data_IF_314917582641
#
_entry.id   IF_314917582641
#
_cell.length_a   1.000
_cell.length_b   1.000
_cell.length_c   1.000
_cell.angle_alpha   90.00
_cell.angle_beta   90.00
_cell.angle_gamma   90.00
#
_symmetry.space_group_name_H-M   'P 1'
#
loop_
_entity.id
_entity.type
_entity.pdbx_description
1 polymer ?
#
# COMPACT_ATOMS: atom_id res chain seq x y z
N UNK A 1 14.78 11.15 -4.66
CA UNK A 1 13.49 10.25 -4.22
C UNK A 1 12.65 10.92 -3.09
N UNK A 2 11.55 10.17 -3.48
CA UNK A 2 10.42 10.48 -2.45
C UNK A 2 10.46 9.56 -1.35
N UNK A 3 9.70 10.01 -0.21
CA UNK A 3 9.57 8.92 0.60
C UNK A 3 7.98 8.80 1.25
N UNK A 4 7.65 7.75 1.37
CA UNK A 4 6.09 7.81 2.14
C UNK A 4 6.23 6.75 3.18
N UNK A 5 4.99 6.27 4.18
CA UNK A 5 5.40 4.79 4.96
C UNK A 5 4.12 4.29 4.68
N UNK A 6 4.49 2.80 4.65
CA UNK A 6 3.43 1.96 4.39
C UNK A 6 3.04 0.77 5.70
N UNK A 7 2.15 1.15 5.94
CA UNK A 7 1.79 0.52 7.89
C UNK A 7 0.70 -0.04 7.92
N UNK A 8 -0.04 -0.48 9.41
CA UNK A 8 -1.13 -1.01 9.83
C UNK A 8 -0.96 -1.01 11.27
N UNK A 9 -2.03 -1.19 12.14
CA UNK A 9 -2.40 -0.86 13.29
C UNK A 9 -2.71 -2.13 14.16
N UNK A 10 -2.73 -2.18 15.10
CA UNK A 10 -2.78 -3.56 16.10
C UNK A 10 -3.81 -3.42 17.43
N UNK A 11 -5.06 -3.85 17.74
CA UNK A 11 -5.00 -3.84 18.20
C UNK A 11 -5.19 -4.90 19.43
N UNK A 12 -5.36 -4.67 20.63
CA UNK A 12 -5.03 -5.96 22.13
C UNK A 12 -6.21 -6.65 21.74
N UNK A 13 -6.57 -7.48 22.52
CA UNK A 13 -7.96 -8.53 22.80
C UNK A 13 -7.91 -8.43 24.06
N UNK A 14 -8.59 -8.18 25.12
CA UNK A 14 -8.67 -8.51 26.59
C UNK A 14 -9.68 -7.99 27.37
N UNK A 15 -9.68 -7.89 28.54
CA UNK A 15 -10.38 -7.88 29.41
C UNK A 15 -10.92 -5.88 29.85
N UNK A 16 -11.29 -5.74 30.88
CA UNK A 16 -11.41 -4.11 30.91
C UNK A 16 -10.32 -3.26 31.53
N UNK A 17 -9.12 -3.80 31.36
CA UNK A 17 -7.65 -3.11 32.12
C UNK A 17 -6.85 -3.02 30.96
N UNK A 18 -7.10 -3.87 29.34
CA UNK A 18 -6.45 -3.79 28.24
C UNK A 18 -7.02 -2.20 27.58
N UNK A 19 -5.95 -1.28 27.44
CA UNK A 19 -6.53 -0.65 26.17
C UNK A 19 -6.30 -1.09 24.61
N UNK A 20 -7.01 -1.94 24.05
CA UNK A 20 -7.29 -2.04 23.27
C UNK A 20 -6.92 -0.95 21.80
N UNK A 21 -7.75 -0.01 22.68
CA UNK A 21 -6.93 1.40 21.00
C UNK A 21 -6.16 1.70 21.07
N UNK A 22 -4.64 0.97 21.87
CA UNK A 22 -3.51 2.01 21.92
C UNK A 22 -2.92 1.89 20.80
N UNK A 23 -2.67 0.63 19.94
CA UNK A 23 -1.97 0.67 18.81
C UNK A 23 -2.58 1.22 17.54
N UNK A 24 -3.61 1.63 17.41
CA UNK A 24 -4.73 2.48 16.73
C UNK A 24 -4.14 3.87 17.15
N UNK A 25 -4.48 4.51 18.19
CA UNK A 25 -3.89 5.53 18.39
C UNK A 25 -2.25 5.91 18.40
N UNK A 26 -1.02 4.95 18.73
CA UNK A 26 0.57 4.78 18.33
C UNK A 26 0.06 5.04 16.75
N UNK A 27 -0.62 4.44 15.76
CA UNK A 27 -0.56 3.91 14.70
C UNK A 27 -0.70 5.60 14.38
N UNK A 28 -1.66 6.76 14.30
CA UNK A 28 -1.95 7.69 14.69
C UNK A 28 -1.24 8.82 14.59
N UNK A 29 -0.16 8.32 15.56
CA UNK A 29 0.56 9.64 16.14
C UNK A 29 1.72 9.09 15.07
N UNK A 30 1.90 7.81 14.91
CA UNK A 30 3.03 7.54 13.89
C UNK A 30 3.15 8.45 12.67
N UNK A 31 1.99 8.57 11.71
CA UNK A 31 1.22 9.06 10.89
C UNK A 31 1.53 10.71 11.19
N UNK A 32 1.43 11.39 11.91
CA UNK A 32 1.45 12.92 12.53
C UNK A 32 3.04 13.25 12.51
N UNK A 33 3.38 12.19 13.23
CA UNK A 33 5.58 11.93 13.02
C UNK A 33 5.85 12.61 11.80
N UNK A 34 5.37 11.34 10.95
CA UNK A 34 5.98 10.83 9.58
C UNK A 34 5.56 12.31 9.02
N UNK A 35 4.62 13.13 8.77
CA UNK A 35 4.69 14.64 8.34
C UNK A 35 5.74 15.25 8.99
N UNK A 36 5.26 15.27 10.17
CA UNK A 36 6.71 16.52 11.00
C UNK A 36 8.31 15.89 10.10
N UNK A 37 8.74 14.86 9.91
CA UNK A 37 9.55 14.35 9.12
C UNK A 37 10.20 14.54 7.72
N UNK A 38 8.70 14.89 7.34
CA UNK A 38 9.05 15.24 5.75
C UNK A 38 8.37 13.87 4.91
N UNK A 39 7.87 12.86 5.56
CA UNK A 39 7.67 12.10 4.12
C UNK A 39 6.39 12.40 3.85
N UNK A 40 5.99 12.25 2.45
CA UNK A 40 5.20 12.82 1.41
C UNK A 40 4.11 12.09 1.53
N UNK A 41 3.50 11.07 2.45
CA UNK A 41 2.09 9.60 2.26
C UNK A 41 2.23 8.59 3.24
N UNK A 42 1.31 8.44 3.36
CA UNK A 42 0.76 7.31 4.24
C UNK A 42 -0.06 6.24 3.54
N UNK A 43 0.59 4.91 3.05
CA UNK A 43 -0.25 4.28 2.18
C UNK A 43 -0.81 2.67 3.67
N UNK A 44 -1.89 2.64 3.46
CA UNK A 44 -2.64 2.13 5.04
C UNK A 44 -3.54 0.68 4.07
N UNK A 45 -3.05 -0.65 4.51
CA UNK A 45 -3.88 -2.04 4.10
C UNK A 45 -5.02 -2.52 4.67
N UNK A 46 -5.70 -3.00 4.21
CA UNK A 46 -6.54 -3.77 4.59
C UNK A 46 -7.00 -5.42 4.79
N UNK A 47 -6.82 -5.66 6.01
CA UNK A 47 -7.28 -6.99 6.34
C UNK A 47 -8.19 -7.32 7.00
N UNK A 48 -8.74 -8.39 7.41
CA UNK A 48 -10.17 -9.36 8.11
C UNK A 48 -10.04 -10.67 8.45
N UNK A 49 -9.93 -10.83 9.66
CA UNK A 49 -10.37 -11.96 10.55
C UNK A 49 -9.17 -12.49 10.67
N UNK A 50 -8.08 -12.01 9.91
CA UNK A 50 -6.54 -12.64 10.64
C UNK A 50 -5.97 -12.17 11.81
N UNK A 51 -6.18 -11.52 12.71
CA UNK A 51 -5.43 -10.57 13.81
C UNK A 51 -4.20 -10.08 13.78
N UNK A 52 -3.72 -10.14 12.37
CA UNK A 52 -2.64 -9.13 12.48
C UNK A 52 -2.99 -8.37 10.84
N UNK A 53 -2.27 -7.03 10.97
CA UNK A 53 -3.00 -6.61 10.49
C UNK A 53 -4.51 -5.49 10.53
N UNK A 54 -4.23 -5.33 11.83
CA UNK A 54 -6.17 -5.63 12.02
C UNK A 54 -6.73 -3.94 11.62
N UNK A 55 -6.11 -3.57 10.30
CA UNK A 55 -7.06 -2.57 9.92
C UNK A 55 -8.13 -2.97 8.93
N UNK A 56 -9.45 -3.01 9.44
CA UNK A 56 -10.31 -3.32 8.48
C UNK A 56 -11.57 -2.46 7.98
N UNK A 57 -11.72 -0.76 8.51
CA UNK A 57 -12.17 -0.10 7.85
C UNK A 57 -11.43 1.06 7.58
N UNK A 58 -10.11 0.86 6.40
CA UNK A 58 -9.16 1.72 6.28
C UNK A 58 -9.48 2.82 5.97
N UNK A 59 -10.44 3.28 5.27
CA UNK A 59 -10.83 4.64 5.22
C UNK A 59 -11.30 5.72 6.41
N UNK A 60 -12.15 4.83 7.10
CA UNK A 60 -12.34 5.65 8.16
C UNK A 60 -11.04 5.93 9.31
N UNK A 61 -10.32 4.78 9.49
CA UNK A 61 -8.76 5.42 9.95
C UNK A 61 -8.42 6.77 8.66
N UNK A 62 -8.06 6.51 7.74
CA UNK A 62 -7.01 7.32 6.81
C UNK A 62 -8.04 8.78 7.16
N UNK A 63 -9.19 9.04 7.66
CA UNK A 63 -10.00 9.90 7.36
C UNK A 63 -9.82 10.66 8.77
N UNK A 64 -9.67 9.75 9.91
CA UNK A 64 -8.51 10.53 11.34
C UNK A 64 -7.45 10.83 10.95
N UNK A 65 -6.53 10.01 9.96
CA UNK A 65 -5.32 10.54 10.47
C UNK A 65 -4.83 11.97 9.46
N UNK A 66 -6.23 11.72 8.60
CA UNK A 66 -6.49 12.92 7.60
C UNK A 66 -6.69 14.14 8.31
N UNK A 67 -7.74 14.34 9.52
CA UNK A 67 -7.78 15.14 10.34
C UNK A 67 -6.79 15.68 11.24
N UNK A 68 -5.47 15.29 11.47
CA UNK A 68 -4.42 15.10 12.23
C UNK A 68 -3.13 15.67 11.39
N UNK A 69 -3.49 15.59 10.13
CA UNK A 69 -2.13 16.02 8.90
C UNK A 69 -3.00 17.01 8.07
N UNK A 70 -1.97 17.48 7.49
CA UNK A 70 -2.39 18.91 6.57
C UNK A 70 -1.42 18.69 5.14
N UNK A 71 -0.70 18.08 5.03
CA UNK A 71 0.18 17.98 3.53
C UNK A 71 0.43 16.27 3.05
N UNK A 72 0.64 15.18 4.31
CA UNK A 72 0.32 13.88 4.21
C UNK A 72 -0.77 13.12 3.30
N UNK A 73 -0.49 12.52 2.09
CA UNK A 73 -1.18 11.67 1.48
C UNK A 73 -1.91 10.74 2.17
N UNK A 74 -2.89 10.23 2.21
CA UNK A 74 -3.19 9.67 2.50
C UNK A 74 -3.86 8.38 1.67
N UNK A 75 -3.07 7.22 1.49
CA UNK A 75 -3.10 6.31 0.60
C UNK A 75 -3.50 4.74 0.96
N UNK A 76 -4.71 4.40 0.18
CA UNK A 76 -4.81 2.84 0.23
C UNK A 76 -3.44 1.81 -0.16
N UNK A 77 -3.33 0.22 0.48
CA UNK A 77 -2.77 -0.24 -0.42
C UNK A 77 -2.73 -1.67 0.49
N UNK A 78 -4.29 -2.17 -0.11
CA UNK A 78 -4.99 -1.85 -1.31
C UNK A 78 -6.60 -1.86 -0.43
N UNK A 79 -7.17 -1.53 -1.20
CA UNK A 79 -9.06 -1.45 -0.84
C UNK A 79 -9.17 -2.91 -1.48
N UNK A 80 -9.61 -4.05 -0.85
CA UNK A 80 -9.76 -4.90 -1.78
C UNK A 80 -11.06 -5.06 -2.18
N UNK A 81 -11.28 -4.48 -3.99
CA UNK A 81 -12.76 -4.21 -4.14
C UNK A 81 -13.95 -5.51 -4.40
N UNK A 82 -13.41 -6.88 -4.35
CA UNK A 82 -14.20 -7.70 -4.59
C UNK A 82 -15.20 -8.05 -3.10
N UNK A 83 -14.82 -6.74 -2.02
CA UNK A 83 -15.49 -7.19 -0.76
C UNK A 83 -16.86 -5.78 -0.22
N UNK A 84 -16.65 -5.05 -0.80
CA UNK A 84 -17.12 -3.48 -0.80
C UNK A 84 -18.24 -3.87 -1.97
N UNK A 85 -19.63 -2.39 -1.68
CA UNK A 85 -20.37 -2.28 -2.62
C UNK A 85 -19.73 -0.84 -3.08
N UNK A 86 -19.51 -0.90 -4.48
CA UNK A 86 -18.72 0.09 -5.06
C UNK A 86 -19.43 1.21 -5.48
N UNK A 87 -20.39 1.57 -5.03
CA UNK A 87 -20.90 3.17 -5.39
C UNK A 87 -20.77 3.77 -3.30
N UNK A 88 -21.00 2.31 -2.58
CA UNK A 88 -21.36 2.74 -1.17
C UNK A 88 -19.57 3.45 -0.78
N UNK A 89 -18.32 2.49 -1.49
CA UNK A 89 -17.17 2.33 -1.31
C UNK A 89 -16.27 3.83 -2.28
N UNK A 90 -16.82 4.30 -3.18
CA UNK A 90 -16.92 5.94 -3.66
C UNK A 90 -17.46 7.11 -3.87
N UNK A 91 -18.30 6.66 -2.32
CA UNK A 91 -18.84 7.80 -1.58
C UNK A 91 -18.04 7.88 -0.61
N UNK A 92 -17.60 6.89 0.13
CA UNK A 92 -16.65 7.16 1.43
C UNK A 92 -15.07 7.06 0.89
N UNK A 93 -14.74 7.10 -0.40
CA UNK A 93 -13.24 7.79 -0.82
C UNK A 93 -13.58 9.04 -1.16
N UNK A 94 -14.95 9.27 -1.77
CA UNK A 94 -15.07 10.83 -2.61
C UNK A 94 -15.20 11.99 -1.20
N UNK A 95 -15.83 11.48 -0.12
CA UNK A 95 -15.35 12.30 1.22
C UNK A 95 -14.38 12.28 2.14
N UNK A 96 -13.45 11.48 1.93
CA UNK A 96 -12.10 11.50 2.45
C UNK A 96 -11.59 12.51 0.95
N UNK A 97 -11.41 12.23 0.17
CA UNK A 97 -10.86 13.20 -0.84
C UNK A 97 -11.09 14.96 -0.28
N UNK A 98 -12.58 14.72 -0.40
CA UNK A 98 -12.80 16.31 0.19
C UNK A 98 -12.37 16.75 1.50
N UNK A 99 -12.56 15.95 2.27
CA UNK A 99 -12.12 16.44 3.58
C UNK A 99 -10.66 16.18 3.99
N UNK A 100 -9.99 16.06 3.04
CA UNK A 100 -8.74 16.16 2.92
C UNK A 100 -7.67 17.39 2.13
N UNK A 101 -8.79 17.81 1.38
CA UNK A 101 -8.53 18.39 0.34
C UNK A 101 -7.84 17.60 -0.79
N UNK A 102 -8.38 16.74 -1.60
CA UNK A 102 -7.40 15.64 -2.14
C UNK A 102 -6.20 15.41 -2.28
N UNK A 103 -5.80 14.88 -0.98
CA UNK A 103 -5.09 14.00 -0.86
C UNK A 103 -4.79 12.37 -0.88
N UNK A 104 -6.32 12.12 -0.91
CA UNK A 104 -6.43 10.51 -1.31
C UNK A 104 -5.55 9.92 -2.36
N UNK A 105 -5.25 9.05 -2.23
CA UNK A 105 -4.32 8.22 -3.20
C UNK A 105 -5.04 6.57 -2.93
N UNK A 106 -5.99 6.73 -3.53
CA UNK A 106 -6.81 5.10 -4.05
C UNK A 106 -6.79 4.25 -4.34
N UNK A 107 -5.54 3.24 -3.61
CA UNK A 107 -4.89 1.80 -3.90
C UNK A 107 -5.93 0.89 -4.02
N UNK A 108 -5.78 -0.03 -5.02
CA UNK A 108 -6.77 -0.72 -5.69
C UNK A 108 -6.18 -2.02 -5.72
N UNK A 109 -7.18 -3.63 -5.24
CA UNK A 109 -6.61 -4.88 -5.16
C UNK A 109 -7.88 -5.91 -5.36
N UNK A 110 -7.61 -6.84 -5.82
CA UNK A 110 -8.26 -8.02 -5.68
C UNK A 110 -8.22 -9.28 -4.57
N UNK A 111 -7.48 -8.89 -3.55
CA UNK A 111 -7.62 -9.63 -2.61
C UNK A 111 -6.54 -11.08 -2.69
N UNK A 112 -5.94 -11.63 -2.14
CA UNK A 112 -5.18 -13.23 -2.14
C UNK A 112 -5.39 -14.15 -0.73
N UNK A 113 -6.32 -13.48 0.02
CA UNK A 113 -6.35 -14.25 1.69
C UNK A 113 -7.26 -15.20 1.47
N UNK A 114 -7.52 -16.61 1.46
CA UNK A 114 -8.89 -17.33 1.12
C UNK A 114 -9.66 -17.08 2.63
N UNK A 115 -9.12 -17.38 3.37
CA UNK A 115 -9.97 -16.49 5.02
C UNK A 115 -10.56 -15.24 4.92
N UNK A 116 -10.26 -14.70 4.32
CA UNK A 116 -10.75 -13.53 4.29
C UNK A 116 -11.72 -13.43 3.03
N UNK A 117 -11.59 -13.95 2.02
CA UNK A 117 -12.83 -14.41 1.20
C UNK A 117 -14.09 -15.44 1.53
N UNK A 118 -13.70 -16.21 2.25
CA UNK A 118 -14.60 -17.63 3.13
C UNK A 118 -15.10 -16.59 4.35
N UNK A 119 -14.40 -15.54 5.07
CA UNK A 119 -15.22 -14.98 6.03
C UNK A 119 -16.69 -13.98 5.67
N UNK A 120 -16.36 -13.48 4.61
CA UNK A 120 -17.10 -12.48 3.74
C UNK A 120 -17.96 -13.81 2.92
N UNK A 121 -18.00 -14.97 2.84
CA UNK A 121 -19.19 -15.87 1.74
C UNK A 121 -18.92 -15.49 0.63
N UNK A 122 -17.70 -15.24 -0.01
CA UNK A 122 -17.69 -14.89 -1.72
C UNK A 122 -16.43 -15.92 -1.46
N UNK A 123 -16.90 -16.16 -3.07
CA UNK A 123 -16.00 -17.74 -3.74
C UNK A 123 -15.14 -16.80 -4.30
N UNK A 124 -13.78 -17.31 -3.72
CA UNK A 124 -12.46 -17.06 -4.97
C UNK A 124 -12.48 -16.53 -6.03
N UNK A 125 -12.66 -17.54 -6.59
CA UNK A 125 -12.71 -17.47 -8.03
C UNK A 125 -13.35 -16.22 -8.93
N UNK A 126 -14.50 -15.76 -7.94
CA UNK A 126 -15.42 -14.60 -8.19
C UNK A 126 -14.01 -13.29 -8.21
N UNK A 127 -13.08 -13.26 -7.86
CA UNK A 127 -11.97 -11.83 -7.29
C UNK A 127 -11.85 -10.85 -8.25
N UNK A 128 -11.57 -12.04 -9.37
CA UNK A 128 -11.35 -11.13 -10.76
C UNK A 128 -12.54 -10.32 -11.38
N UNK A 129 -13.79 -11.05 -11.79
CA UNK A 129 -14.68 -11.07 -12.43
C UNK A 129 -15.60 -9.36 -11.15
N UNK A 130 -15.70 -9.94 -9.91
CA UNK A 130 -16.00 -8.67 -8.92
C UNK A 130 -14.95 -7.72 -8.94
N UNK A 131 -13.40 -7.73 -8.68
CA UNK A 131 -12.82 -6.21 -9.09
C UNK A 131 -13.11 -5.77 -10.33
N UNK A 132 -13.08 -6.14 -11.46
CA UNK A 132 -13.14 -5.41 -12.82
C UNK A 132 -14.39 -4.82 -12.74
N UNK A 133 -15.45 -5.31 -12.25
CA UNK A 133 -16.94 -5.13 -12.35
C UNK A 133 -17.45 -3.40 -11.23
N UNK A 134 -16.26 -3.78 -9.95
CA UNK A 134 -16.61 -2.85 -9.08
C UNK A 134 -15.61 -1.64 -9.44
N UNK A 135 -14.52 -2.14 -10.11
CA UNK A 135 -13.57 -0.77 -10.32
C UNK A 135 -14.30 0.00 -11.63
N UNK A 136 -14.98 -0.25 -12.45
CA UNK A 136 -15.45 0.51 -13.95
C UNK A 136 -16.95 1.07 -12.85
N UNK A 137 -17.58 0.69 -12.22
CA UNK A 137 -18.61 0.81 -11.52
C UNK A 137 -18.25 2.37 -10.18
N UNK A 138 -16.98 2.30 -10.13
CA UNK A 138 -16.18 3.40 -9.10
C UNK A 138 -15.75 4.50 -9.67
N UNK A 139 -15.25 4.28 -10.95
CA UNK A 139 -15.01 5.43 -11.65
C UNK A 139 -16.54 5.73 -12.07
N UNK A 140 -16.73 5.17 -12.80
CA UNK A 140 -18.22 5.93 -13.63
C UNK A 140 -18.91 6.83 -12.43
N UNK A 141 -19.02 6.14 -10.82
CA UNK A 141 -19.67 7.05 -9.93
C UNK A 141 -18.89 8.56 -9.61
N UNK A 142 -17.78 8.23 -10.34
CA UNK A 142 -16.24 10.06 -9.65
C UNK A 142 -16.61 10.58 -11.12
N UNK A 143 -17.10 10.05 -11.97
CA UNK A 143 -16.77 10.44 -13.43
C UNK A 143 -18.24 11.23 -14.40
N UNK A 144 -19.78 10.50 -13.13
CA UNK A 144 -21.04 10.76 -14.04
C UNK A 144 -21.57 11.78 -12.90
N UNK A 145 -21.66 13.25 -13.49
CA UNK A 145 -22.36 14.32 -13.18
C UNK A 145 -23.99 14.07 -12.67
N UNK A 146 -24.92 13.02 -13.78
CA UNK A 146 -26.30 12.48 -13.69
C UNK A 146 -26.60 11.43 -13.30
N UNK A 147 -27.70 11.35 -12.71
CA UNK A 147 -28.18 9.66 -12.73
C UNK A 147 -27.89 8.42 -13.69
N UNK A 148 -27.31 7.67 -13.13
CA UNK A 148 -26.84 6.33 -13.88
C UNK A 148 -27.68 5.15 -13.68
N UNK A 149 -28.02 3.84 -14.33
CA UNK A 149 -27.60 2.73 -13.87
C UNK A 149 -26.27 1.62 -14.43
N UNK A 150 -26.04 0.81 -13.56
CA UNK A 150 -25.58 -0.35 -14.40
C UNK A 150 -25.97 -2.07 -13.33
N UNK A 151 -26.37 -2.59 -14.42
CA UNK A 151 -26.86 -3.93 -14.66
C UNK A 151 -25.76 -5.30 -14.79
N UNK A 152 -24.86 -5.48 -13.78
CA UNK A 152 -23.89 -6.14 -14.51
C UNK A 152 -24.35 -7.83 -13.49
N UNK A 153 -22.88 -8.14 -13.43
CA UNK A 153 -23.31 -9.53 -13.16
C UNK A 153 -22.99 -9.63 -11.36
N UNK A 154 -22.27 -8.64 -11.08
CA UNK A 154 -21.92 -8.97 -9.80
C UNK A 154 -22.58 -7.71 -9.03
N UNK A 155 -22.86 -6.44 -9.71
CA UNK A 155 -23.76 -5.06 -9.23
C UNK A 155 -25.08 -5.05 -9.99
N UNK A 156 -26.02 -4.52 -9.11
CA UNK A 156 -27.26 -3.29 -10.11
C UNK A 156 -27.13 -2.86 -9.22
N UNK A 157 -27.43 -1.11 -9.78
CA UNK A 157 -28.06 -0.12 -9.33
C UNK A 157 -28.95 0.88 -10.04
N UNK A 158 -29.65 1.35 -10.05
CA UNK A 158 -30.87 2.03 -10.51
C UNK A 158 -30.61 3.21 -10.28
N UNK A 159 -30.19 4.56 -11.12
CA UNK A 159 -30.63 5.95 -11.19
C UNK A 159 -29.71 6.56 -10.25
N UNK A 160 -28.37 5.90 -9.72
CA UNK A 160 -27.71 6.20 -8.57
C UNK A 160 -26.82 7.29 -8.79
N UNK A 161 -26.34 8.49 -8.12
CA UNK A 161 -25.13 9.38 -8.75
C UNK A 161 -24.66 9.43 -7.41
N UNK A 162 -23.45 9.67 -7.35
CA UNK A 162 -22.44 9.46 -6.06
C UNK A 162 -22.10 11.22 -5.52
N UNK A 163 -22.35 11.07 -4.40
CA UNK A 163 -22.73 12.55 -3.62
C UNK A 163 -22.05 12.24 -1.81
N UNK A 164 -20.67 12.77 -1.65
CA UNK A 164 -20.44 13.98 -2.40
C UNK A 164 -19.58 13.53 -3.81
N UNK A 165 -19.15 14.67 -4.69
CA UNK A 165 -18.02 14.33 -5.92
C UNK A 165 -16.59 14.38 -5.15
N UNK A 166 -16.11 13.86 -6.20
CA UNK A 166 -14.48 14.01 -5.59
C UNK A 166 -13.61 15.47 -5.42
N UNK A 167 -12.96 15.92 -4.88
CA UNK A 167 -12.20 16.85 -4.43
C UNK A 167 -11.27 16.64 -6.03
N UNK A 168 -10.56 15.66 -6.00
CA UNK A 168 -9.24 15.45 -7.25
C UNK A 168 -9.93 15.10 -8.77
N UNK A 169 -10.01 15.67 -9.52
CA UNK A 169 -10.41 15.35 -11.11
C UNK A 169 -9.84 15.23 -12.02
N UNK A 170 -9.82 13.89 -13.08
CA UNK A 170 -11.48 13.58 -12.55
C UNK A 170 -12.37 12.48 -11.56
N UNK A 171 -10.42 12.17 -10.76
CA UNK A 171 -10.74 11.21 -9.60
C UNK A 171 -9.91 11.26 -9.00
N UNK A 172 -9.57 10.96 -7.25
CA UNK A 172 -8.27 10.84 -6.73
C UNK A 172 -7.33 9.66 -7.70
N UNK A 173 -6.37 9.96 -7.82
CA UNK A 173 -4.85 8.93 -8.08
C UNK A 173 -5.45 7.14 -7.91
N UNK A 174 -5.45 6.45 -8.86
CA UNK A 174 -5.68 5.07 -8.57
C UNK A 174 -4.68 4.46 -8.61
N UNK A 175 -4.01 3.79 -7.94
CA UNK A 175 -2.95 2.51 -7.54
C UNK A 175 -3.39 1.92 -7.75
N UNK A 176 -2.61 0.59 -8.07
CA UNK A 176 -2.90 -0.56 -8.06
C UNK A 176 -1.87 -1.99 -7.78
N UNK A 177 -1.96 -2.29 -6.89
CA UNK A 177 -0.61 -3.67 -6.55
C UNK A 177 -0.59 -4.61 -7.70
N UNK A 178 0.57 -5.18 -8.22
CA UNK A 178 0.86 -5.80 -9.13
C UNK A 178 2.39 -5.95 -9.34
N UNK A 179 2.14 -7.79 -9.46
CA UNK A 179 4.13 -8.25 -8.93
C UNK A 179 4.50 -8.98 -10.66
N UNK A 180 3.06 -9.36 -11.38
CA UNK A 180 3.46 -10.39 -12.49
C UNK A 180 3.05 -9.65 -13.93
N UNK A 181 3.89 -9.80 -15.15
CA UNK A 181 4.23 -9.51 -16.08
C UNK A 181 2.85 -9.17 -16.85
N UNK A 182 1.47 -9.72 -17.05
CA UNK A 182 0.43 -9.28 -16.83
C UNK A 182 -0.34 -8.52 -16.34
N UNK A 183 -0.61 -8.22 -15.22
CA UNK A 183 -0.85 -7.58 -14.30
C UNK A 183 -0.36 -5.94 -14.34
N UNK A 184 1.08 -5.62 -14.58
CA UNK A 184 1.61 -5.01 -14.40
C UNK A 184 0.97 -4.14 -15.82
N UNK A 185 1.24 -5.22 -17.27
CA UNK A 185 0.34 -4.53 -18.53
C UNK A 185 -1.30 -3.93 -18.07
N UNK A 186 -2.02 -4.14 -17.20
CA UNK A 186 -3.18 -3.88 -17.32
C UNK A 186 -3.01 -2.65 -16.43
N UNK A 187 -2.36 -2.17 -15.62
CA UNK A 187 -2.17 -1.21 -14.86
C UNK A 187 -1.94 0.18 -15.77
N UNK A 188 -0.58 -0.33 -16.55
CA UNK A 188 -0.58 0.60 -17.53
C UNK A 188 -1.57 0.82 -18.49
N UNK A 189 -2.57 -0.21 -18.80
CA UNK A 189 -4.01 -0.13 -19.85
C UNK A 189 -4.70 0.69 -18.95
N UNK A 190 -4.87 0.70 -17.81
CA UNK A 190 -5.40 1.52 -17.40
C UNK A 190 -5.61 2.95 -17.04
N UNK A 191 -3.96 3.54 -17.51
CA UNK A 191 -3.35 4.11 -16.79
C UNK A 191 -3.06 4.99 -15.34
N UNK A 192 -3.14 3.62 -14.60
CA UNK A 192 -2.92 3.59 -13.00
C UNK A 192 -1.65 3.60 -12.45
N UNK A 193 -1.69 4.08 -11.23
CA UNK A 193 -0.12 3.73 -10.53
C UNK A 193 -0.01 2.41 -10.03
N UNK A 194 1.28 2.18 -10.10
CA UNK A 194 1.49 0.73 -10.06
C UNK A 194 2.05 0.61 -8.33
N UNK A 195 1.89 -0.34 -7.77
CA UNK A 195 2.05 -0.74 -5.78
C UNK A 195 2.90 -2.18 -6.53
N UNK A 196 4.31 -2.28 -5.75
CA UNK A 196 5.22 -2.72 -5.71
C UNK A 196 5.49 -3.12 -4.42
N UNK A 197 5.50 -4.91 -4.50
CA UNK A 197 5.55 -5.29 -2.84
C UNK A 197 7.09 -4.83 -2.61
N UNK A 198 7.47 -5.57 -0.71
CA UNK A 198 8.04 -5.34 -0.20
C UNK A 198 9.48 -6.44 -0.03
N UNK A 199 8.67 -7.58 -0.78
CA UNK A 199 9.65 -8.99 -0.99
C UNK A 199 10.68 -9.12 -2.05
N UNK A 200 10.49 -8.58 -3.01
CA UNK A 200 10.70 -8.42 -4.35
C UNK A 200 12.35 -8.22 -4.12
N UNK A 201 13.44 -8.58 -4.72
CA UNK A 201 14.79 -8.07 -4.99
C UNK A 201 14.94 -7.07 -5.69
N UNK A 202 16.12 -6.39 -5.63
CA UNK A 202 16.10 -5.12 -6.71
C UNK A 202 16.21 -5.58 -8.08
N UNK A 203 16.57 -6.04 -8.70
CA UNK A 203 16.73 -6.36 -10.22
C UNK A 203 15.26 -6.73 -10.58
N UNK A 204 14.59 -7.63 -9.83
CA UNK A 204 13.48 -8.06 -10.55
C UNK A 204 12.45 -6.72 -10.37
N UNK A 205 12.51 -5.50 -8.77
CA UNK A 205 11.82 -4.20 -9.32
C UNK A 205 12.58 -3.90 -10.63
N UNK A 206 13.57 -3.85 -10.84
CA UNK A 206 14.27 -2.95 -12.25
C UNK A 206 13.71 -3.68 -13.45
N UNK A 207 12.91 -4.59 -13.31
CA UNK A 207 12.47 -5.84 -15.05
C UNK A 207 11.10 -5.30 -14.49
N UNK A 208 10.51 -5.32 -13.44
CA UNK A 208 8.61 -4.46 -13.53
C UNK A 208 8.82 -2.94 -13.51
N UNK A 209 9.53 -2.24 -13.14
CA UNK A 209 9.58 -0.67 -13.33
C UNK A 209 10.07 -0.55 -15.37
N UNK A 210 10.63 -1.08 -15.65
CA UNK A 210 11.42 -1.34 -16.93
C UNK A 210 10.18 -1.51 -17.73
N UNK A 211 9.29 -2.66 -17.38
CA UNK A 211 7.92 -3.16 -18.22
C UNK A 211 6.85 -2.29 -18.70
N UNK A 212 6.71 -1.88 -17.04
CA UNK A 212 5.69 -0.79 -16.58
C UNK A 212 6.10 0.47 -18.01
N UNK A 213 7.18 1.01 -17.51
CA UNK A 213 7.25 2.50 -18.23
C UNK A 213 7.76 2.47 -19.95
N UNK A 214 7.93 0.88 -20.68
CA UNK A 214 7.47 0.28 -21.85
C UNK A 214 6.07 0.15 -22.27
N UNK A 215 5.33 -0.27 -21.25
CA UNK A 215 4.24 -0.16 -21.40
C UNK A 215 3.21 1.32 -21.48
N UNK A 216 3.65 2.49 -20.46
CA UNK A 216 3.34 3.52 -20.79
C UNK A 216 4.01 4.47 -21.88
N UNK A 217 4.67 4.13 -22.07
CA UNK A 217 5.72 4.94 -23.57
C UNK A 217 4.79 4.27 -24.83
N UNK A 218 4.62 2.63 -24.68
CA UNK A 218 4.07 2.09 -25.97
C UNK A 218 2.66 2.80 -25.93
N UNK A 219 2.29 3.27 -25.58
CA UNK A 219 0.45 4.13 -25.97
C UNK A 219 0.79 5.49 -25.80
N UNK A 220 1.70 5.87 -26.05
CA UNK A 220 2.24 7.81 -26.24
C UNK A 220 1.90 8.41 -25.15
N UNK A 221 2.18 7.58 -23.57
CA UNK A 221 1.89 8.43 -22.48
C UNK A 221 3.69 9.06 -22.15
N UNK A 222 3.93 9.65 -21.49
CA UNK A 222 5.25 9.94 -20.70
C UNK A 222 5.49 9.36 -19.17
N UNK A 223 6.47 8.61 -19.34
CA UNK A 223 6.52 8.00 -17.48
C UNK A 223 6.99 8.79 -16.80
N UNK A 224 6.57 8.98 -15.78
CA UNK A 224 6.99 9.29 -14.13
C UNK A 224 6.85 8.69 -13.38
N UNK A 225 8.40 8.40 -13.24
CA UNK A 225 9.17 7.62 -12.07
C UNK A 225 7.98 7.54 -10.31
N UNK A 226 7.08 8.61 -10.57
CA UNK A 226 6.45 8.80 -9.14
C UNK A 226 5.38 8.17 -9.30
N UNK A 227 5.37 7.18 -10.56
CA UNK A 227 3.87 6.80 -10.46
C UNK A 227 4.17 5.39 -10.27
N UNK A 228 5.01 4.74 -10.06
CA UNK A 228 5.66 3.58 -9.51
C UNK A 228 6.08 3.44 -8.01
N UNK A 229 5.41 3.21 -6.75
CA UNK A 229 5.93 3.35 -5.61
C UNK A 229 6.22 1.57 -5.13
N UNK A 230 7.66 1.89 -4.32
CA UNK A 230 7.95 0.62 -4.21
C UNK A 230 7.79 0.16 -2.68
N UNK A 231 7.35 -0.92 -2.21
CA UNK A 231 7.60 -0.88 -0.70
C UNK A 231 8.86 -1.65 -0.32
N UNK A 232 9.08 -1.45 0.97
CA UNK A 232 10.61 -1.98 1.70
C UNK A 232 10.07 -1.46 3.00
N UNK A 233 11.00 -3.06 3.81
CA UNK A 233 10.93 -2.96 5.29
C UNK A 233 12.40 -2.03 5.28
N UNK A 234 12.48 -1.45 6.17
CA UNK A 234 13.18 -0.74 6.89
C UNK A 234 13.65 -1.21 8.43
N UNK A 235 15.07 -1.09 8.76
CA UNK A 235 15.73 -1.15 10.38
C UNK A 235 17.00 -0.84 10.25
N UNK A 236 17.56 0.37 10.77
CA UNK A 236 18.49 1.03 11.03
C UNK A 236 19.01 0.37 12.26
N UNK A 237 19.97 -0.63 11.49
CA UNK A 237 20.54 -1.41 12.79
C UNK A 237 22.58 -1.00 12.73
N UNK A 238 22.82 -1.03 14.02
CA UNK A 238 24.31 -0.75 14.33
C UNK A 238 25.45 -1.47 14.31
N UNK A 239 24.48 -2.94 15.05
CA UNK A 239 25.13 -4.09 14.78
C UNK A 239 24.80 -5.30 13.86
N UNK A 240 25.58 -6.24 13.28
CA UNK A 240 25.39 -7.82 13.04
C UNK A 240 24.39 -8.43 13.83
N UNK A 241 24.13 -8.18 14.59
CA UNK A 241 23.44 -9.29 15.89
C UNK A 241 21.89 -8.50 16.06
N UNK A 242 21.63 -7.35 15.58
CA UNK A 242 20.62 -6.48 15.69
C UNK A 242 19.89 -6.83 14.11
N UNK A 243 20.44 -6.52 13.03
CA UNK A 243 20.28 -6.59 11.96
C UNK A 243 19.75 -8.25 12.05
N UNK A 244 20.79 -8.88 12.19
CA UNK A 244 20.01 -10.78 12.14
C UNK A 244 18.44 -10.88 12.86
N UNK A 245 18.67 -10.40 13.97
CA UNK A 245 17.51 -10.17 14.82
C UNK A 245 16.35 -9.84 14.02
N UNK A 246 16.01 -8.80 13.35
CA UNK A 246 15.37 -7.88 12.36
C UNK A 246 15.08 -8.88 11.46
N UNK A 247 15.86 -9.76 10.51
CA UNK A 247 15.74 -10.95 9.23
C UNK A 247 15.03 -12.01 10.11
N UNK A 248 15.21 -12.26 11.15
CA UNK A 248 14.54 -13.40 11.49
C UNK A 248 13.48 -12.86 11.97
N UNK A 249 13.02 -12.11 12.65
CA UNK A 249 11.12 -11.36 12.61
C UNK A 249 11.07 -11.62 11.58
N UNK A 250 11.25 -10.51 10.38
CA UNK A 250 10.94 -10.59 9.11
C UNK A 250 10.76 -12.00 8.52
N UNK A 251 11.28 -12.95 8.49
CA UNK A 251 11.36 -14.16 7.96
C UNK A 251 10.04 -14.66 8.72
N UNK A 252 10.06 -14.88 10.30
CA UNK A 252 8.84 -15.10 10.76
C UNK A 252 7.39 -14.35 10.76
N UNK A 253 7.49 -12.91 10.39
CA UNK A 253 6.29 -12.36 9.60
C UNK A 253 5.67 -12.66 8.63
N UNK A 254 6.51 -13.49 7.74
CA UNK A 254 6.19 -13.52 6.38
C UNK A 254 5.85 -15.17 6.58
N UNK A 255 6.27 -15.97 7.15
CA UNK A 255 5.88 -17.56 7.55
C UNK A 255 4.69 -17.17 8.48
N UNK A 256 4.20 -16.13 8.75
CA UNK A 256 2.87 -16.04 9.30
C UNK A 256 1.57 -15.63 8.36
N UNK A 257 2.11 -14.66 7.80
CA UNK A 257 1.80 -14.27 6.33
C UNK A 257 1.07 -15.38 5.40
N UNK A 258 1.87 -16.41 5.00
CA UNK A 258 1.98 -17.24 4.14
C UNK A 258 0.73 -18.23 4.68
N UNK A 259 0.77 -18.69 5.61
CA UNK A 259 -0.05 -19.51 6.91
C UNK A 259 -1.65 -19.18 6.71
N UNK A 260 -1.85 -17.14 6.44
CA UNK A 260 -2.83 -16.54 6.84
C UNK A 260 -3.58 -16.55 5.28
N UNK A 261 -2.57 -17.05 4.11
CA UNK A 261 -3.34 -16.60 2.92
C UNK A 261 -3.70 -18.21 2.27
N UNK A 262 -2.79 -19.65 2.99
CA UNK A 262 -3.08 -20.47 2.39
C UNK A 262 -4.25 -21.32 2.09
N UNK A 263 -4.48 -21.22 1.34
CA UNK A 263 -5.60 -22.30 0.18
C UNK A 263 -6.16 -23.68 1.06
N UNK A 264 -7.26 -24.30 1.27
CA UNK A 264 -8.01 -25.53 1.06
C UNK A 264 -6.79 -26.78 0.30
N UNK A 265 -6.92 -26.27 -0.97
CA UNK A 265 -5.95 -26.74 -1.88
C UNK A 265 -4.30 -27.15 -1.80
N UNK A 266 -3.96 -26.41 -0.62
CA UNK A 266 -2.36 -25.75 -1.16
C UNK A 266 -2.03 -24.97 -1.75
N UNK A 267 -2.38 -24.70 -3.03
CA UNK A 267 -2.06 -23.67 -3.67
C UNK A 267 -2.18 -22.20 -3.70
N UNK A 268 -0.76 -21.40 -3.47
CA UNK A 268 -1.25 -19.99 -3.37
C UNK A 268 -0.93 -19.55 -5.03
N UNK A 269 -1.87 -18.70 -5.65
CA UNK A 269 -1.60 -18.18 -6.51
C UNK A 269 -1.30 -16.61 -6.94
N UNK A 270 -1.01 -15.88 -5.57
CA UNK A 270 -0.34 -14.20 -5.59
C UNK A 270 1.11 -14.35 -5.61
N UNK A 271 1.42 -13.19 -6.45
CA UNK A 271 2.85 -13.26 -6.76
C UNK A 271 3.68 -12.95 -5.46
N UNK A 272 3.09 -12.25 -4.65
CA UNK A 272 3.31 -11.69 -3.39
C UNK A 272 4.02 -13.00 -2.13
N UNK A 273 3.22 -13.81 -2.51
CA UNK A 273 3.24 -15.38 -1.89
C UNK A 273 4.61 -16.51 -2.34
N UNK A 274 5.44 -16.24 -3.76
CA UNK A 274 6.27 -17.00 -4.10
C UNK A 274 7.38 -16.74 -4.05
N UNK A 275 8.11 -16.27 -2.89
CA UNK A 275 9.17 -15.54 -2.58
C UNK A 275 9.45 -16.71 -1.39
N UNK A 276 10.85 -16.75 -1.27
CA UNK A 276 11.33 -17.86 0.00
C UNK A 276 11.07 -17.51 1.07
N UNK A 277 11.23 -18.23 2.35
CA UNK A 277 11.29 -17.90 3.45
C UNK A 277 12.83 -18.51 3.96
N UNK A 278 13.64 -18.13 3.41
CA UNK A 278 14.95 -17.56 3.78
C UNK A 278 15.51 -16.29 4.02
N UNK A 279 16.60 -16.21 5.15
CA UNK A 279 17.18 -15.00 5.62
C UNK A 279 17.91 -14.31 4.14
N UNK A 280 18.33 -14.67 3.29
CA UNK A 280 19.23 -14.09 2.23
C UNK A 280 17.47 -13.54 1.10
N UNK A 281 16.06 -14.31 1.08
CA UNK A 281 15.56 -13.24 0.49
C UNK A 281 14.93 -12.53 1.01
N UNK A 282 14.69 -12.75 2.73
CA UNK A 282 14.30 -11.08 3.67
C UNK A 282 15.25 -10.53 3.62
N UNK A 283 16.83 -10.58 3.31
CA UNK A 283 17.54 -9.32 3.21
C UNK A 283 17.15 -8.56 1.81
N UNK A 284 17.34 -9.69 0.81
CA UNK A 284 17.01 -8.75 -0.43
C UNK A 284 16.27 -8.28 -0.60
N UNK A 285 15.06 -7.84 -0.48
CA UNK A 285 13.82 -7.25 0.20
C UNK A 285 13.89 -5.89 0.91
N UNK A 286 15.10 -6.09 1.67
CA UNK A 286 14.96 -5.07 3.15
C UNK A 286 16.14 -4.33 2.77
N UNK A 287 15.61 -2.77 3.64
CA UNK A 287 16.70 -2.12 3.92
C UNK A 287 16.92 -1.97 5.20
N UNK A 288 17.62 -3.08 5.79
CA UNK A 288 18.58 -3.47 6.79
C UNK A 288 19.67 -3.36 7.06
N UNK A 289 20.29 -2.58 7.89
CA UNK A 289 21.86 -2.11 7.89
C UNK A 289 22.04 -0.74 8.92
N UNK A 290 23.35 -0.58 8.64
CA UNK A 290 24.04 0.85 8.84
C UNK A 290 23.03 1.77 8.15
N UNK A 291 23.05 3.25 8.22
CA UNK A 291 22.43 4.37 7.22
C UNK A 291 23.19 4.34 5.66
N UNK A 292 24.67 3.58 6.01
CA UNK A 292 25.10 3.80 4.76
C UNK A 292 24.91 2.53 3.59
N UNK A 293 25.14 1.81 4.59
CA UNK A 293 24.40 0.56 3.76
C UNK A 293 23.05 0.32 3.34
N UNK A 294 22.29 1.38 3.83
CA UNK A 294 20.57 1.39 3.60
C UNK A 294 20.63 2.62 2.29
N UNK A 295 21.85 3.24 2.58
CA UNK A 295 21.76 4.25 1.31
C UNK A 295 22.12 3.65 0.26
N UNK A 296 23.33 2.74 0.05
CA UNK A 296 23.74 2.22 -0.78
C UNK A 296 22.66 1.36 -1.55
N UNK A 297 22.02 0.27 -0.70
CA UNK A 297 20.57 -0.11 -1.38
C UNK A 297 19.72 0.94 -1.60
N UNK A 298 19.41 2.06 -1.60
CA UNK A 298 18.15 3.11 -2.05
C UNK A 298 18.93 3.56 -3.37
N UNK A 299 20.21 3.47 -3.48
CA UNK A 299 21.15 4.08 -4.65
C UNK A 299 20.62 3.05 -5.86
N UNK A 300 20.77 1.69 -5.48
CA UNK A 300 21.18 0.68 -6.12
C UNK A 300 19.05 0.71 -6.54
N UNK A 301 18.01 1.01 -5.91
CA UNK A 301 16.23 1.13 -6.47
C UNK A 301 16.72 1.98 -7.31
N UNK A 302 17.58 3.00 -6.78
CA UNK A 302 17.20 4.52 -7.80
C UNK A 302 17.76 4.20 -9.39
N UNK A 303 18.61 3.30 -9.47
CA UNK A 303 19.78 3.46 -10.47
C UNK A 303 18.44 1.85 -11.06
N UNK A 304 17.78 1.61 -10.82
CA UNK A 304 16.86 0.81 -11.51
C UNK A 304 15.84 1.67 -11.93
N UNK A 305 15.04 2.77 -11.58
CA UNK A 305 14.14 3.51 -11.87
C UNK A 305 13.44 3.84 -10.29
N UNK A 306 13.52 3.50 -9.22
CA UNK A 306 12.27 3.40 -7.89
C UNK A 306 13.00 4.76 -7.64
N UNK A 307 12.01 6.02 -7.73
CA UNK A 307 12.08 6.97 -7.67
C UNK A 307 11.43 7.15 -5.90
N UNK A 308 10.35 6.79 -5.64
CA UNK A 308 9.01 6.71 -4.67
C UNK A 308 9.03 5.40 -4.15
N UNK A 309 9.33 5.59 -2.35
CA UNK A 309 9.70 4.28 -1.97
C UNK A 309 8.76 4.60 -0.92
N UNK A 310 7.97 3.70 -0.30
CA UNK A 310 7.13 3.17 0.75
C UNK A 310 7.98 2.61 1.76
N UNK A 311 8.44 2.91 2.68
CA UNK A 311 9.00 2.22 3.87
C UNK A 311 7.96 1.88 5.34
N UNK A 312 8.15 0.62 5.65
CA UNK A 312 7.63 -0.27 6.47
C UNK A 312 8.88 -0.20 7.38
N UNK A 313 8.70 0.42 8.67
CA UNK A 313 9.53 0.39 9.96
C UNK A 313 9.48 -0.64 10.90
N UNK A 314 10.42 -1.68 10.77
CA UNK A 314 10.18 -2.87 11.45
C UNK A 314 10.59 -2.43 13.02
N UNK A 315 11.57 -1.07 13.61
CA UNK A 315 11.40 -0.81 14.80
C UNK A 315 10.58 0.35 15.48
N UNK A 316 9.54 0.49 14.34
CA UNK A 316 8.20 1.36 15.42
C UNK A 316 8.58 2.99 14.66
N UNK A 317 8.35 3.72 15.50
CA UNK A 317 8.36 5.68 15.24
C UNK A 317 10.11 5.29 15.34
N UNK A 318 11.04 4.85 16.47
CA UNK A 318 12.49 5.08 16.53
C UNK A 318 13.13 4.84 15.43
N UNK A 319 12.47 3.86 14.92
CA UNK A 319 13.93 3.57 13.70
C UNK A 319 13.46 4.21 12.72
N UNK A 320 11.90 4.86 12.54
CA UNK A 320 11.64 5.65 11.55
C UNK A 320 12.20 7.06 11.37
N UNK A 321 12.36 7.69 13.05
CA UNK A 321 13.07 8.86 12.68
C UNK A 321 14.89 9.00 12.51
N UNK A 322 14.98 7.98 12.87
CA UNK A 322 16.53 7.20 12.06
C UNK A 322 16.49 7.23 11.00
N UNK A 323 15.75 6.41 10.17
CA UNK A 323 15.70 6.61 8.92
C UNK A 323 15.77 7.62 8.07
N UNK A 324 14.78 8.83 8.79
CA UNK A 324 14.59 10.16 8.28
C UNK A 324 15.85 10.88 8.50
N UNK A 325 16.37 11.13 9.85
CA UNK A 325 17.61 11.80 9.93
C UNK A 325 18.92 11.72 9.23
N UNK A 326 19.08 9.77 9.23
CA UNK A 326 20.68 9.52 9.03
C UNK A 326 20.73 8.74 7.32
N UNK A 327 19.73 8.94 6.48
CA UNK A 327 19.34 8.27 5.36
C UNK A 327 18.85 9.20 4.58
N UNK A 328 17.45 9.72 4.53
CA UNK A 328 16.86 10.44 4.00
C UNK A 328 17.70 11.96 3.27
N UNK A 329 18.18 12.44 3.86
CA UNK A 329 19.00 14.10 3.50
C UNK A 329 20.24 13.49 2.25
N UNK A 330 20.43 12.54 2.11
CA UNK A 330 21.45 11.40 1.16
C UNK A 330 20.19 11.38 -0.45
N UNK A 331 19.28 11.97 -0.18
CA UNK A 331 17.94 11.41 -1.37
C UNK A 331 17.06 12.78 -2.06
N UNK A 332 17.33 13.89 -0.58
CA UNK A 332 16.24 14.65 -0.69
C UNK A 332 16.81 16.05 -1.62
N UNK A 333 17.78 15.86 -2.48
CA UNK A 333 18.18 17.14 -3.19
C UNK A 333 19.03 18.45 -2.46
N UNK A 334 18.31 18.66 -0.94
CA UNK A 334 18.28 19.56 -0.14
C UNK A 334 20.01 19.42 0.57
N UNK A 335 20.75 20.27 0.57
CA UNK A 335 22.41 20.05 1.87
C UNK A 335 21.52 19.60 3.05
N UNK A 336 22.19 18.48 3.59
CA UNK A 336 21.72 18.34 5.01
C UNK A 336 22.26 19.64 5.89
N UNK A 337 20.98 20.21 6.73
CA UNK A 337 21.06 20.70 7.39
C UNK A 337 22.19 20.53 8.47
N UNK A 338 23.54 20.91 8.61
CA UNK A 338 25.03 20.49 9.18
C UNK A 338 24.33 21.33 10.60
N UNK A 339 23.64 20.92 11.54
CA UNK A 339 23.67 21.55 13.22
C UNK A 339 24.76 21.17 14.05
#
# INVERSE_FOLDING_TARGET
MRFGIFGSAQAKRGGPDVDSGAGFRDFVEHNVEAEALGYHSSFVVEHHFTGFGQISATLNLLTWVGARTTTLRLGTAVMTLPWHNPVLLAEQAATIDLLSGGRLDFGVGQGYRHNEFAGFCLPMEEAEGRFEESLGVIIKAWTSDTPWSHHGKHWRFEGVVVEPPTAQKPHPPIWMGAGRPASIKKVAAHGFNLLLDQFAPIDQIGERIALFRSEVEGRGCVFDPMRVAVTRSVHVSMTAAEREKALQTRVAARQRMDRLAQRPDGQNRASIMSYAHTLEAAEAGALYGTPDEIAAKLQMLRDVGAEYVLVNSAGGRESLRRFAREVVPAFSGEPALRS
#
